data_IF_560079152086
#
_entry.id   IF_560079152086
#
_cell.length_a   1.000
_cell.length_b   1.000
_cell.length_c   1.000
_cell.angle_alpha   90.00
_cell.angle_beta   90.00
_cell.angle_gamma   90.00
#
_symmetry.space_group_name_H-M   'P 1'
#
loop_
_entity.id
_entity.type
_entity.pdbx_description
1 polymer ?
#
# COMPACT_ATOMS: atom_id res chain seq x y z
N UNK A 1 30.48 24.23 -33.45
CA UNK A 1 30.23 22.82 -32.55
C UNK A 1 29.77 23.35 -30.93
N UNK A 2 28.43 23.49 -30.42
CA UNK A 2 27.74 23.77 -29.21
C UNK A 2 27.94 22.74 -28.37
N UNK A 3 29.19 22.08 -27.95
CA UNK A 3 29.46 21.26 -27.02
C UNK A 3 28.58 21.55 -25.31
N UNK A 4 27.44 21.70 -25.01
CA UNK A 4 26.90 22.09 -24.28
C UNK A 4 25.09 21.29 -23.90
N UNK A 5 24.75 20.88 -24.80
CA UNK A 5 23.68 20.00 -24.74
C UNK A 5 23.92 18.06 -24.20
N UNK A 6 24.35 17.84 -23.22
CA UNK A 6 23.76 17.02 -22.31
C UNK A 6 22.06 16.57 -22.65
N UNK A 7 21.77 15.90 -23.73
CA UNK A 7 20.56 15.52 -23.90
C UNK A 7 20.50 14.13 -23.29
N UNK A 8 20.20 14.37 -22.14
CA UNK A 8 19.49 12.85 -21.42
C UNK A 8 18.47 12.49 -21.98
N UNK A 9 19.18 11.57 -23.16
CA UNK A 9 17.60 10.61 -23.85
C UNK A 9 18.24 9.08 -22.87
N UNK A 10 17.22 9.27 -21.47
CA UNK A 10 16.73 8.36 -20.43
C UNK A 10 15.07 8.94 -21.20
N UNK A 11 15.01 7.86 -22.32
CA UNK A 11 13.45 7.75 -22.11
C UNK A 11 13.08 7.14 -20.54
N UNK A 12 12.42 8.24 -19.72
CA UNK A 12 11.88 7.90 -19.14
C UNK A 12 10.49 7.90 -19.66
N UNK A 13 9.78 6.77 -19.97
CA UNK A 13 9.12 6.24 -20.76
C UNK A 13 7.72 6.35 -19.83
N UNK A 14 7.04 7.53 -19.88
CA UNK A 14 6.08 7.82 -19.16
C UNK A 14 4.63 7.21 -19.92
N UNK A 15 5.12 5.92 -20.29
CA UNK A 15 3.67 5.52 -20.49
C UNK A 15 3.09 4.63 -19.37
N UNK A 16 2.29 4.40 -19.10
CA UNK A 16 1.19 3.40 -18.40
C UNK A 16 0.34 2.97 -19.12
N UNK A 17 1.15 1.63 -19.70
CA UNK A 17 -0.05 1.07 -20.61
C UNK A 17 -1.20 0.40 -20.44
N UNK A 18 -1.45 -0.06 -18.90
CA UNK A 18 -2.73 -0.39 -18.28
C UNK A 18 -3.73 0.42 -17.85
N UNK A 19 -3.50 1.60 -17.90
CA UNK A 19 -3.91 2.81 -17.21
C UNK A 19 -4.17 3.06 -15.63
N UNK A 20 -3.86 2.30 -14.98
CA UNK A 20 -4.02 2.14 -13.64
C UNK A 20 -3.67 3.34 -12.78
N UNK A 21 -2.71 4.45 -13.09
CA UNK A 21 -2.01 4.91 -12.73
C UNK A 21 -0.53 4.80 -12.27
N UNK A 22 0.12 3.92 -11.94
CA UNK A 22 1.43 3.53 -12.22
C UNK A 22 2.18 3.72 -13.24
N UNK A 23 3.05 4.00 -13.97
CA UNK A 23 3.93 4.03 -14.83
C UNK A 23 4.57 2.70 -15.11
N UNK A 24 4.31 2.26 -16.33
CA UNK A 24 5.16 0.38 -16.60
C UNK A 24 6.59 0.50 -15.88
N UNK A 25 7.75 1.74 -16.41
CA UNK A 25 8.96 1.74 -16.02
C UNK A 25 9.21 1.80 -14.11
N UNK A 26 7.31 2.21 -13.70
CA UNK A 26 7.66 1.60 -12.00
C UNK A 26 7.09 0.16 -11.54
N UNK A 27 6.15 -0.40 -12.58
CA UNK A 27 6.03 -1.19 -12.57
C UNK A 27 6.89 -2.76 -12.98
N UNK A 28 7.52 -2.06 -13.54
CA UNK A 28 8.24 -3.77 -14.39
C UNK A 28 7.85 -3.60 -15.31
N UNK A 29 8.84 -4.44 -16.40
CA UNK A 29 8.53 -4.41 -17.81
C UNK A 29 9.02 -6.04 -18.08
N UNK A 30 8.91 -7.13 -17.12
CA UNK A 30 8.89 -8.22 -17.47
C UNK A 30 7.80 -9.07 -18.33
N UNK A 31 8.07 -9.60 -19.21
CA UNK A 31 6.58 -9.86 -19.89
C UNK A 31 6.32 -11.37 -19.36
N UNK A 32 6.94 -12.17 -18.11
CA UNK A 32 7.37 -13.73 -17.66
C UNK A 32 6.45 -13.34 -16.53
N UNK A 33 6.50 -12.32 -15.62
CA UNK A 33 5.47 -11.72 -14.60
C UNK A 33 4.09 -11.38 -14.92
N UNK A 34 3.06 -12.60 -14.53
CA UNK A 34 2.09 -12.22 -14.78
C UNK A 34 1.27 -13.02 -13.42
N UNK A 35 0.63 -11.96 -12.62
CA UNK A 35 0.51 -12.49 -11.12
C UNK A 35 -0.79 -13.45 -10.87
N UNK A 36 -1.47 -13.31 -11.83
CA UNK A 36 -2.80 -14.50 -11.83
C UNK A 36 -3.04 -15.46 -13.01
N UNK A 37 -1.71 -15.64 -13.86
CA UNK A 37 -2.03 -16.48 -15.16
C UNK A 37 -2.77 -16.95 -16.15
N UNK A 38 -2.76 -15.24 -16.55
CA UNK A 38 -4.21 -14.95 -16.99
C UNK A 38 -3.27 -14.53 -18.42
N UNK A 39 -2.51 -14.53 -19.13
CA UNK A 39 -1.68 -14.60 -19.83
C UNK A 39 -1.76 -13.09 -20.30
N UNK A 40 -1.56 -12.15 -19.66
CA UNK A 40 -1.34 -10.68 -19.87
C UNK A 40 -0.42 -10.34 -18.88
N UNK A 41 0.87 -10.25 -19.29
CA UNK A 41 1.76 -9.71 -18.31
C UNK A 41 1.82 -8.58 -16.91
N UNK A 42 1.55 -8.14 -16.10
CA UNK A 42 1.54 -7.68 -14.85
C UNK A 42 1.38 -6.68 -15.25
N UNK A 43 2.63 -6.12 -16.21
CA UNK A 43 2.51 -4.20 -16.10
C UNK A 43 1.28 -4.01 -17.88
N UNK A 44 0.82 -4.59 -18.47
CA UNK A 44 -0.03 -4.08 -19.18
C UNK A 44 -1.32 -4.68 -18.40
N UNK A 45 -1.83 -5.77 -17.40
CA UNK A 45 -2.66 -5.91 -16.58
C UNK A 45 -3.52 -5.04 -16.54
N UNK A 46 -4.83 -4.34 -16.34
CA UNK A 46 -5.34 -3.63 -15.06
C UNK A 46 -6.15 -3.58 -13.98
N UNK A 47 -5.67 -5.11 -13.58
CA UNK A 47 -6.35 -5.96 -12.61
C UNK A 47 -5.12 -5.86 -11.57
N UNK A 48 -3.83 -5.59 -11.98
CA UNK A 48 -2.78 -5.46 -11.26
C UNK A 48 -1.79 -4.33 -11.67
N UNK A 49 -1.37 -4.13 -10.17
CA UNK A 49 -0.73 -2.71 -9.76
C UNK A 49 0.57 -2.89 -8.69
N UNK A 50 1.48 -2.66 -9.77
CA UNK A 50 3.31 -2.75 -8.75
C UNK A 50 4.11 -1.18 -8.69
N UNK A 51 3.54 -0.98 -7.60
CA UNK A 51 4.60 0.22 -7.30
C UNK A 51 5.21 0.27 -5.86
N UNK A 52 6.12 1.81 -5.84
CA UNK A 52 6.59 1.75 -4.82
C UNK A 52 5.90 2.77 -3.51
N UNK A 53 6.01 2.32 -2.27
CA UNK A 53 5.82 2.49 -0.99
C UNK A 53 6.41 4.14 -0.43
N UNK A 54 6.12 5.33 0.27
CA UNK A 54 7.07 6.20 0.36
C UNK A 54 8.13 6.27 1.40
N UNK A 55 7.98 4.95 1.98
CA UNK A 55 8.80 4.55 3.67
C UNK A 55 10.06 3.59 2.68
N UNK A 56 10.41 3.35 1.56
CA UNK A 56 11.56 2.41 0.93
C UNK A 56 11.71 2.56 -0.70
N UNK A 57 11.87 2.04 -1.03
CA UNK A 57 12.82 1.01 -2.38
C UNK A 57 11.39 -0.02 -3.18
N UNK A 58 11.33 -0.72 -2.03
CA UNK A 58 10.86 -1.79 -1.90
C UNK A 58 9.47 -1.34 -2.76
N UNK A 59 8.69 -2.55 -3.25
CA UNK A 59 7.60 -2.27 -4.51
C UNK A 59 6.10 -2.96 -3.40
N UNK A 60 5.46 -2.64 -3.04
CA UNK A 60 3.60 -3.45 -2.80
C UNK A 60 2.97 -3.64 -4.30
N UNK A 61 2.59 -5.01 -4.63
CA UNK A 61 1.72 -5.42 -5.66
C UNK A 61 0.62 -5.61 -5.21
N UNK A 62 -0.11 -5.00 -6.11
CA UNK A 62 -2.12 -5.54 -6.09
C UNK A 62 -2.33 -6.18 -7.43
N UNK A 63 -3.29 -7.19 -7.13
CA UNK A 63 -4.66 -7.54 -7.99
C UNK A 63 -5.95 -7.85 -7.10
N UNK A 64 -6.44 -7.48 -8.36
CA UNK A 64 -7.91 -7.78 -7.98
C UNK A 64 -8.82 -8.44 -9.03
N UNK A 65 -9.38 -9.77 -8.01
CA UNK A 65 -10.12 -11.07 -8.75
C UNK A 65 -11.39 -9.87 -9.55
N UNK A 66 -11.80 -8.59 -9.62
CA UNK A 66 -12.22 -8.04 -11.07
C UNK A 66 -12.52 -6.85 -11.11
N UNK A 67 -12.76 -6.47 -12.25
CA UNK A 67 -12.87 -4.89 -12.50
C UNK A 67 -11.19 -4.02 -12.88
N UNK A 68 -11.13 -3.19 -13.22
CA UNK A 68 -9.83 -2.42 -12.99
C UNK A 68 -9.21 -1.44 -12.04
N UNK A 69 -7.65 -1.79 -11.76
CA UNK A 69 -7.56 -0.61 -11.03
C UNK A 69 -7.37 0.63 -11.78
N UNK A 70 -7.53 1.68 -11.50
CA UNK A 70 -7.15 3.53 -11.72
C UNK A 70 -6.73 4.20 -10.11
N UNK A 71 -6.29 5.23 -11.11
CA UNK A 71 -5.35 6.15 -9.91
C UNK A 71 -5.07 5.60 -8.43
N UNK A 72 -4.22 4.45 -9.05
CA UNK A 72 -2.88 3.83 -7.77
C UNK A 72 -2.05 4.74 -7.64
N UNK A 73 -1.78 5.06 -6.12
CA UNK A 73 -1.26 6.16 -5.37
C UNK A 73 -0.83 5.69 -4.19
N UNK A 74 0.68 5.21 -3.70
CA UNK A 74 0.79 5.31 -2.06
C UNK A 74 1.03 6.86 -1.84
N UNK A 75 0.88 7.33 -0.96
CA UNK A 75 1.20 8.40 0.07
C UNK A 75 1.85 8.47 1.69
N UNK A 76 2.38 9.43 1.59
CA UNK A 76 2.73 9.10 3.10
C UNK A 76 1.60 9.57 4.48
N UNK A 77 1.64 8.40 5.42
CA UNK A 77 0.79 8.19 6.39
C UNK A 77 0.44 9.94 7.22
N UNK A 78 1.61 10.57 7.19
CA UNK A 78 1.72 11.80 7.49
C UNK A 78 0.79 13.21 6.68
N UNK A 79 0.67 12.79 4.98
CA UNK A 79 0.30 13.68 4.42
C UNK A 79 -0.72 14.36 4.94
N UNK A 80 -1.11 15.76 4.74
CA UNK A 80 -2.53 16.55 4.97
C UNK A 80 -3.71 16.28 3.87
N UNK A 81 -3.35 15.53 2.78
CA UNK A 81 -4.47 15.31 2.43
C UNK A 81 -5.38 14.03 3.39
N UNK A 82 -4.57 13.73 4.05
CA UNK A 82 -5.48 12.74 4.98
C UNK A 82 -5.69 12.63 6.54
N UNK A 83 -6.96 12.40 6.83
CA UNK A 83 -7.40 12.05 8.33
C UNK A 83 -6.69 12.18 9.51
N UNK A 84 -5.78 13.49 9.86
CA UNK A 84 -4.56 12.70 11.11
C UNK A 84 -5.58 13.11 12.33
N UNK A 85 -6.45 13.50 12.28
CA UNK A 85 -7.54 13.06 13.62
C UNK A 85 -7.91 11.78 13.57
N UNK A 86 -7.75 11.11 14.88
CA UNK A 86 -8.66 9.58 14.79
C UNK A 86 -7.68 8.36 13.80
N UNK A 87 -6.41 8.85 13.40
CA UNK A 87 -5.41 8.32 13.42
C UNK A 87 -4.79 7.54 14.44
N UNK A 88 -4.44 6.15 13.90
CA UNK A 88 -4.45 5.02 14.67
C UNK A 88 -3.08 4.87 15.54
N UNK A 89 -2.90 5.10 16.48
CA UNK A 89 -1.42 5.08 17.04
C UNK A 89 -0.53 4.01 16.88
N UNK A 90 -0.17 3.67 15.71
CA UNK A 90 0.33 2.17 14.82
C UNK A 90 1.26 2.77 14.10
N UNK A 91 2.15 2.14 13.96
CA UNK A 91 3.23 2.35 12.66
C UNK A 91 2.57 1.94 11.02
N UNK A 92 2.68 2.69 10.39
CA UNK A 92 2.43 2.51 8.80
C UNK A 92 3.93 2.39 8.06
N UNK A 93 4.16 0.63 7.78
CA UNK A 93 5.50 0.61 7.42
C UNK A 93 5.51 0.80 5.72
N UNK A 94 4.46 0.80 5.33
CA UNK A 94 3.90 1.17 3.98
C UNK A 94 3.20 2.15 3.22
N UNK A 95 3.00 3.34 4.10
CA UNK A 95 2.29 4.37 4.09
C UNK A 95 0.77 3.83 3.81
N UNK A 96 0.02 4.88 2.94
CA UNK A 96 -1.48 4.72 2.59
C UNK A 96 -1.59 4.88 1.13
N UNK A 97 -2.03 3.61 0.90
CA UNK A 97 -2.75 3.17 -0.27
C UNK A 97 -3.69 3.53 -0.47
N UNK A 98 -3.80 4.30 -1.82
CA UNK A 98 -4.82 4.80 -2.76
C UNK A 98 -5.63 4.82 -4.07
N UNK A 99 -6.24 3.79 -4.90
CA UNK A 99 -6.96 3.48 -5.34
C UNK A 99 -8.14 3.20 -5.90
N UNK A 100 -8.58 3.19 -6.50
CA UNK A 100 -10.23 2.89 -7.35
C UNK A 100 -10.42 1.65 -8.29
N UNK A 101 -11.22 1.05 -7.94
CA UNK A 101 -11.44 -0.05 -8.42
C UNK A 101 -12.40 0.17 -9.64
N UNK A 102 -12.47 -0.28 -10.85
CA UNK A 102 -13.83 0.22 -12.10
C UNK A 102 -14.27 -0.86 -12.78
N UNK A 103 -15.17 -0.34 -13.21
CA UNK A 103 -16.01 -1.67 -14.12
C UNK A 103 -16.57 -2.95 -13.49
N UNK A 104 -17.36 -2.31 -12.35
CA UNK A 104 -17.80 -3.47 -11.57
C UNK A 104 -19.37 -3.28 -11.63
N UNK A 105 -20.18 -4.12 -11.43
CA UNK A 105 -21.92 -3.82 -11.34
C UNK A 105 -21.61 -3.65 -9.97
N UNK A 106 -23.10 -2.60 -9.99
CA UNK A 106 -23.24 -1.91 -8.91
C UNK A 106 -23.72 -2.63 -7.77
N UNK A 107 -23.05 -2.36 -6.13
CA UNK A 107 -22.81 -3.25 -5.24
C UNK A 107 -22.38 -4.89 -5.40
N UNK A 108 -21.19 -4.57 -6.28
CA UNK A 108 -20.22 -5.70 -6.50
C UNK A 108 -19.23 -5.73 -5.06
N UNK A 109 -18.64 -7.11 -5.30
CA UNK A 109 -17.46 -7.05 -4.18
C UNK A 109 -16.36 -8.23 -4.82
N UNK A 110 -15.95 -7.82 -4.67
CA UNK A 110 -14.19 -7.99 -5.84
C UNK A 110 -13.07 -8.64 -4.04
N UNK A 111 -12.31 -9.90 -4.50
CA UNK A 111 -11.28 -9.90 -3.27
C UNK A 111 -9.94 -9.13 -4.01
N UNK A 112 -9.22 -8.20 -3.41
CA UNK A 112 -7.76 -7.80 -3.30
C UNK A 112 -6.88 -8.70 -2.62
N UNK A 113 -5.89 -9.11 -3.68
CA UNK A 113 -5.18 -9.16 -2.86
C UNK A 113 -3.81 -8.38 -2.92
N UNK A 114 -3.04 -8.15 -1.47
CA UNK A 114 -2.16 -7.39 -1.28
C UNK A 114 -0.50 -8.33 -1.05
N UNK A 115 0.47 -8.03 -2.47
CA UNK A 115 1.38 -8.69 -1.84
C UNK A 115 2.31 -7.39 -1.17
N UNK A 116 3.16 -7.52 -0.07
CA UNK A 116 4.19 -6.71 0.51
C UNK A 116 5.69 -6.92 0.57
N UNK A 117 6.70 -6.34 0.56
CA UNK A 117 7.80 -6.77 0.32
C UNK A 117 8.49 -7.72 1.46
N UNK A 118 8.02 -7.82 2.65
CA UNK A 118 7.99 -8.38 3.76
C UNK A 118 6.84 -9.44 4.38
N UNK A 119 6.92 -10.11 4.99
CA UNK A 119 6.43 -10.65 6.00
C UNK A 119 4.98 -10.53 6.55
N UNK A 120 4.13 -10.35 6.30
CA UNK A 120 2.73 -9.54 7.08
C UNK A 120 2.79 -9.88 8.86
N UNK A 121 2.98 -9.24 9.66
CA UNK A 121 2.95 -9.66 11.01
C UNK A 121 0.98 -10.10 11.44
N UNK A 122 1.18 -11.07 11.91
CA UNK A 122 0.05 -11.78 11.92
C UNK A 122 -0.75 -10.98 13.46
N UNK A 123 -0.49 -10.35 13.72
CA UNK A 123 -0.81 -8.82 14.97
C UNK A 123 -1.13 -7.41 14.18
N UNK A 124 -0.63 -7.75 12.96
CA UNK A 124 -1.43 -6.53 11.64
C UNK A 124 -2.70 -6.36 11.59
N UNK A 125 -2.96 -5.08 11.43
CA UNK A 125 -4.68 -4.75 11.28
C UNK A 125 -4.11 -3.59 9.91
N UNK A 126 -5.35 -3.94 9.47
CA UNK A 126 -5.86 -3.15 8.05
C UNK A 126 -6.76 -1.85 8.17
N UNK A 127 -6.45 -0.70 8.29
CA UNK A 127 -7.10 0.24 8.40
C UNK A 127 -7.79 0.97 7.26
N UNK A 128 -9.17 1.79 6.73
CA UNK A 128 -9.82 2.00 6.01
C UNK A 128 -9.77 3.65 6.48
N UNK A 129 -9.86 4.50 5.33
CA UNK A 129 -10.23 5.79 5.66
C UNK A 129 -11.86 6.32 4.60
N UNK A 130 -12.77 6.11 5.06
CA UNK A 130 -14.07 6.26 5.06
C UNK A 130 -14.02 8.07 4.40
N UNK A 131 -15.14 7.94 3.85
CA UNK A 131 -15.83 9.49 3.04
C UNK A 131 -15.66 10.73 4.47
N UNK A 132 -15.99 10.28 5.21
CA UNK A 132 -15.94 11.15 6.64
C UNK A 132 -14.58 11.53 7.44
N UNK A 133 -13.58 11.18 6.39
CA UNK A 133 -12.43 11.66 6.89
C UNK A 133 -12.35 10.70 8.44
N UNK A 134 -12.97 9.71 8.35
CA UNK A 134 -12.43 8.66 9.89
C UNK A 134 -11.53 7.29 9.41
N UNK A 135 -10.60 6.97 10.06
CA UNK A 135 -9.96 5.81 10.31
C UNK A 135 -10.49 4.97 10.90
N UNK A 136 -11.03 3.40 10.30
CA UNK A 136 -11.43 2.37 10.59
C UNK A 136 -10.35 1.18 10.53
N UNK A 137 -10.66 -0.02 11.48
CA UNK A 137 -9.96 -0.91 11.54
C UNK A 137 -11.40 -2.22 10.53
N UNK A 138 -10.86 -2.48 9.62
CA UNK A 138 -11.22 -4.18 9.13
C UNK A 138 -10.72 -4.95 9.05
N UNK A 139 -11.39 -6.19 9.16
CA UNK A 139 -10.90 -7.49 9.39
C UNK A 139 -10.62 -8.00 7.43
N UNK A 140 -9.24 -8.29 7.70
CA UNK A 140 -9.05 -8.81 6.06
C UNK A 140 -8.74 -10.31 6.38
N UNK A 141 -8.93 -11.09 5.52
CA UNK A 141 -8.86 -12.26 4.82
C UNK A 141 -7.43 -13.40 5.66
N UNK A 142 -6.68 -13.15 4.64
CA UNK A 142 -5.26 -14.22 5.32
C UNK A 142 -4.43 -13.09 5.51
N UNK A 143 -3.93 -13.61 6.99
CA UNK A 143 -2.24 -12.71 7.52
C UNK A 143 -2.32 -13.93 8.22
N UNK A 144 -1.69 -15.30 7.31
CA UNK A 144 -1.08 -16.22 7.81
C UNK A 144 0.51 -15.99 8.67
N UNK A 145 1.43 -14.88 8.12
CA UNK A 145 2.79 -14.49 8.63
C UNK A 145 3.53 -14.57 7.19
N UNK A 146 2.67 -15.04 6.20
CA UNK A 146 3.33 -14.31 4.75
C UNK A 146 3.34 -13.11 4.28
N UNK A 147 3.78 -12.63 3.31
CA UNK A 147 3.58 -11.29 2.96
C UNK A 147 2.59 -10.84 1.59
N UNK A 148 1.61 -11.43 1.87
CA UNK A 148 0.35 -11.84 0.92
C UNK A 148 -1.01 -11.63 1.93
N UNK A 149 -1.61 -10.62 1.80
CA UNK A 149 -2.97 -10.00 2.40
C UNK A 149 -4.20 -10.68 1.47
N UNK A 150 -5.20 -10.51 1.70
CA UNK A 150 -6.25 -10.06 0.83
C UNK A 150 -7.90 -9.62 1.91
N UNK A 151 -8.17 -8.73 0.71
CA UNK A 151 -9.46 -8.03 1.45
C UNK A 151 -10.58 -8.15 0.52
N UNK A 152 -11.57 -8.16 1.18
CA UNK A 152 -13.10 -8.32 0.73
C UNK A 152 -13.34 -6.36 0.50
N UNK A 153 -13.97 -6.24 -1.13
CA UNK A 153 -14.22 -4.86 -0.91
C UNK A 153 -15.60 -5.19 -1.71
N UNK A 154 -16.80 -4.26 -1.29
CA UNK A 154 -18.15 -4.03 -1.51
C UNK A 154 -17.92 -2.82 -2.15
N UNK A 155 -18.34 -2.39 -3.82
CA UNK A 155 -19.21 -1.14 -4.03
C UNK A 155 -20.02 -1.02 -3.41
N UNK A 156 -20.28 0.46 -2.96
CA UNK A 156 -21.02 0.97 -2.00
C UNK A 156 -21.15 0.45 -0.39
N UNK A 157 -20.49 -0.33 0.04
CA UNK A 157 -20.38 -0.88 1.48
C UNK A 157 -19.78 0.41 1.98
N UNK A 158 -20.17 1.07 3.46
CA UNK A 158 -19.28 2.31 3.85
C UNK A 158 -18.32 1.94 4.43
N UNK A 159 -17.91 0.53 4.83
CA UNK A 159 -16.84 0.02 5.85
C UNK A 159 -15.47 -0.20 4.60
N UNK A 160 -15.78 -0.93 3.25
CA UNK A 160 -14.65 -1.20 2.81
C UNK A 160 -14.59 -0.19 1.23
N UNK A 161 -16.20 0.42 0.82
CA UNK A 161 -15.75 1.69 -0.34
C UNK A 161 -16.06 2.86 0.44
N UNK A 162 -15.04 3.55 0.10
CA UNK A 162 -14.61 5.04 0.76
C UNK A 162 -16.16 6.14 0.52
N UNK A 163 -16.65 5.95 -0.11
CA UNK A 163 -18.01 6.93 -0.89
C UNK A 163 -19.25 6.27 -0.42
N UNK A 164 -19.03 5.03 -0.35
CA UNK A 164 -20.09 4.48 0.20
C UNK A 164 -21.59 4.17 -0.91
N UNK A 165 -21.19 4.53 -1.94
CA UNK A 165 -22.05 4.59 -2.99
C UNK A 165 -22.13 3.74 -4.73
N UNK A 166 -23.07 2.62 -4.26
CA UNK A 166 -23.40 1.56 -5.21
C UNK A 166 -23.23 2.26 -6.65
N UNK A 167 -22.24 2.41 -7.46
CA UNK A 167 -22.14 3.03 -8.13
C UNK A 167 -20.92 2.30 -9.81
N UNK A 168 -20.56 0.88 -8.95
CA UNK A 168 -19.11 0.19 -9.99
C UNK A 168 -18.19 0.81 -9.98
N UNK A 169 -17.95 1.71 -8.76
CA UNK A 169 -16.97 2.31 -8.77
C UNK A 169 -16.21 1.84 -6.79
N UNK A 170 -15.25 1.40 -6.67
CA UNK A 170 -14.98 1.03 -5.00
C UNK A 170 -13.71 2.31 -5.22
N UNK A 171 -14.02 3.33 -3.70
CA UNK A 171 -13.11 4.06 -3.37
C UNK A 171 -12.12 3.32 -2.25
N UNK A 172 -10.74 3.31 -2.54
CA UNK A 172 -10.13 2.49 -1.48
C UNK A 172 -8.74 3.58 -1.14
N UNK A 173 -8.84 4.35 -0.16
CA UNK A 173 -8.17 4.59 0.76
C UNK A 173 -7.65 3.76 1.86
N UNK A 174 -6.71 2.80 2.22
CA UNK A 174 -6.59 2.02 3.34
C UNK A 174 -4.98 1.45 3.42
N UNK A 175 -4.57 1.26 4.59
CA UNK A 175 -3.26 1.06 5.08
C UNK A 175 -2.94 0.34 5.91
N UNK A 176 -2.07 -1.14 5.56
CA UNK A 176 -1.35 -1.75 6.77
C UNK A 176 -0.65 -1.48 8.01
N UNK A 177 -1.17 -2.01 9.63
CA UNK A 177 -0.35 -1.11 10.37
C UNK A 177 0.27 -2.23 11.05
N UNK A 178 1.33 -2.11 11.76
CA UNK A 178 1.99 -3.08 12.60
C UNK A 178 1.76 -2.32 14.34
N UNK A 179 2.16 -3.27 14.92
CA UNK A 179 2.10 -2.63 16.60
C UNK A 179 3.38 -1.44 16.69
N UNK A 180 3.33 -1.07 17.11
CA UNK A 180 4.37 0.18 17.38
C UNK A 180 5.22 -0.49 18.61
N UNK A 181 6.02 -0.66 18.03
CA UNK A 181 7.41 -1.34 18.65
C UNK A 181 7.74 0.25 19.74
N UNK A 182 7.45 0.45 20.46
CA UNK A 182 8.00 1.30 21.74
C UNK A 182 9.66 0.72 21.83
N UNK A 183 11.18 1.64 21.14
CA UNK A 183 12.04 0.90 20.55
C UNK A 183 12.70 0.32 21.65
N UNK A 184 12.89 -1.20 21.86
CA UNK A 184 12.97 -2.06 22.83
C UNK A 184 14.04 -0.77 23.60
N UNK A 185 14.33 -0.52 24.61
CA UNK A 185 15.46 0.23 24.93
C UNK A 185 16.57 -0.92 24.84
N UNK A 186 17.81 -0.49 23.99
CA UNK A 186 18.51 -1.70 23.93
C UNK A 186 19.35 -1.40 25.56
N UNK A 187 19.18 -2.47 26.73
CA UNK A 187 19.63 -3.17 27.56
C UNK A 187 21.20 -2.98 27.25
N UNK A 188 21.78 -1.80 27.08
CA UNK A 188 23.37 -1.91 27.24
C UNK A 188 23.71 -2.45 28.26
N UNK A 189 23.76 -3.55 28.84
CA UNK A 189 25.01 -4.08 30.00
C UNK A 189 26.35 -3.94 30.11
N UNK A 190 26.63 -2.18 30.06
CA UNK A 190 28.04 -1.97 30.30
C UNK A 190 27.99 -2.01 31.74
N UNK A 191 28.55 -3.18 32.29
CA UNK A 191 29.01 -3.38 33.60
C UNK A 191 29.76 -2.77 33.83
N UNK A 192 30.09 -1.26 34.34
CA UNK A 192 31.10 -0.17 34.59
C UNK A 192 30.42 -0.28 36.56
N UNK A 193 31.97 -0.93 36.89
CA UNK A 193 31.97 -0.72 38.36
C UNK A 193 32.48 0.70 38.86
N UNK A 194 31.92 1.46 39.46
CA UNK A 194 32.43 2.32 40.01
C UNK A 194 31.74 2.90 40.90
N UNK A 195 32.50 2.26 42.47
CA UNK A 195 31.84 3.00 43.61
C UNK A 195 32.28 4.55 43.74
N UNK A 196 30.96 4.92 44.15
CA UNK A 196 31.32 6.11 44.26
C UNK A 196 31.17 6.33 45.80
N UNK A 197 32.34 6.52 46.40
CA UNK A 197 31.90 6.87 47.73
C UNK A 197 31.19 8.16 48.53
N UNK A 198 30.17 8.15 49.02
CA UNK A 198 29.93 9.15 49.81
C UNK A 198 28.75 8.84 51.14
N UNK A 199 28.89 9.56 52.27
CA UNK A 199 28.58 9.58 53.80
C UNK A 199 27.62 8.03 53.60
N UNK A 200 27.57 7.98 55.61
CA UNK A 200 28.24 8.56 56.92
C UNK A 200 28.85 8.23 57.58
#
# INVERSE_FOLDING_TARGET
>A
MDQGKIIIYGAIDGTDSNGNGVLDSEEGTDAADDFDDDGTPDYMDSDTATFRHPKGIEKVRFHTSNGNFSNVACISDDDPSLPQNGKPSRQFPYGVNRFLITGLSAGESVTVSIEFPDAVSTTAQYYKVNSSGQWREIIFGSNDGDNLITLILTDGDPLTDADGVENGIIEDPGALTTTTTTAASSSGGGGGCFITTLFK
#
